data_IF_542907043254
#
_entry.id   IF_542907043254
#
_cell.length_a   1.000
_cell.length_b   1.000
_cell.length_c   1.000
_cell.angle_alpha   90.00
_cell.angle_beta   90.00
_cell.angle_gamma   90.00
#
_symmetry.space_group_name_H-M   'P 1'
#
loop_
_entity.id
_entity.type
_entity.pdbx_description
1 polymer ?
#
# COMPACT_ATOMS: atom_id res chain seq x y z
N UNK A 1 45.54 -12.88 -25.14
CA UNK A 1 44.22 -13.13 -24.78
C UNK A 1 43.91 -13.78 -23.92
N UNK A 2 44.27 -13.39 -22.14
CA UNK A 2 43.90 -14.13 -21.08
C UNK A 2 42.36 -14.05 -20.85
N UNK A 3 41.93 -14.94 -20.76
CA UNK A 3 40.21 -15.55 -20.41
C UNK A 3 40.04 -14.46 -19.32
N UNK A 4 38.74 -14.01 -19.13
CA UNK A 4 38.29 -13.11 -18.00
C UNK A 4 37.95 -14.16 -16.86
N UNK A 5 38.62 -13.77 -15.99
CA UNK A 5 38.48 -14.74 -14.68
C UNK A 5 36.72 -14.75 -14.45
N UNK A 6 36.56 -16.12 -13.83
CA UNK A 6 35.22 -16.40 -13.24
C UNK A 6 34.83 -15.27 -12.47
N UNK A 7 33.09 -14.96 -12.43
CA UNK A 7 32.59 -13.94 -11.44
C UNK A 7 32.88 -14.26 -9.83
N UNK A 8 34.50 -14.06 -9.33
CA UNK A 8 34.46 -13.60 -8.23
C UNK A 8 33.45 -13.02 -7.39
N UNK A 9 32.71 -12.93 -6.38
CA UNK A 9 31.92 -12.22 -5.71
C UNK A 9 32.70 -10.83 -5.34
N UNK A 10 31.99 -9.83 -6.07
CA UNK A 10 33.15 -8.52 -6.40
C UNK A 10 32.84 -8.13 -4.46
N UNK A 11 32.55 -8.82 -3.85
CA UNK A 11 32.71 -9.04 -2.45
C UNK A 11 33.77 -9.62 -1.51
N UNK A 12 34.24 -10.44 -2.31
CA UNK A 12 35.14 -11.31 -1.67
C UNK A 12 36.55 -11.30 -2.21
N UNK A 13 37.19 -10.63 -3.28
CA UNK A 13 37.71 -10.82 -3.98
C UNK A 13 37.91 -9.74 -5.10
N UNK A 14 39.04 -8.54 -4.84
CA UNK A 14 39.41 -8.03 -6.02
C UNK A 14 39.91 -8.23 -7.33
N UNK A 15 38.85 -7.97 -8.43
CA UNK A 15 38.99 -8.86 -9.51
C UNK A 15 40.28 -7.89 -10.18
N UNK A 16 40.57 -6.05 -9.47
CA UNK A 16 41.73 -5.05 -10.09
C UNK A 16 43.04 -5.53 -9.70
N UNK A 17 43.17 -6.31 -8.89
CA UNK A 17 44.00 -6.08 -7.79
C UNK A 17 45.36 -6.57 -8.85
N UNK A 18 45.41 -7.70 -9.81
CA UNK A 18 46.22 -7.75 -10.34
C UNK A 18 46.37 -7.49 -11.35
N UNK A 19 45.77 -6.28 -12.02
CA UNK A 19 45.93 -5.69 -13.15
C UNK A 19 47.42 -4.94 -13.61
N UNK A 20 48.08 -4.79 -14.60
CA UNK A 20 49.40 -4.09 -14.35
C UNK A 20 49.58 -2.55 -15.13
N UNK A 21 47.81 -2.61 -15.60
CA UNK A 21 47.78 -0.76 -16.29
C UNK A 21 47.36 0.14 -15.09
N UNK A 22 46.78 -1.06 -14.03
CA UNK A 22 45.87 0.27 -12.79
C UNK A 22 47.07 0.31 -11.62
N UNK A 23 47.38 1.43 -11.14
CA UNK A 23 48.16 1.88 -9.78
C UNK A 23 46.98 1.38 -8.70
N UNK A 24 47.56 0.37 -7.74
CA UNK A 24 46.82 0.12 -6.65
C UNK A 24 45.72 0.34 -6.05
N UNK A 25 46.11 2.33 -5.84
CA UNK A 25 44.92 2.60 -5.63
C UNK A 25 43.95 3.01 -6.51
N UNK A 26 44.10 2.82 -7.80
CA UNK A 26 43.14 3.08 -8.64
C UNK A 26 42.18 1.65 -8.61
N UNK A 27 42.77 0.62 -8.48
CA UNK A 27 42.58 -1.05 -8.62
C UNK A 27 40.76 -0.90 -7.18
N UNK A 28 41.50 -0.50 -5.76
CA UNK A 28 40.95 -0.37 -5.07
C UNK A 28 39.32 0.19 -4.98
N UNK A 29 40.07 1.42 -5.89
CA UNK A 29 38.56 2.55 -5.87
C UNK A 29 37.99 2.56 -6.93
N UNK A 30 38.52 1.02 -7.90
CA UNK A 30 37.41 0.73 -8.86
C UNK A 30 36.44 -0.59 -8.28
N UNK A 31 37.65 -1.13 -7.55
CA UNK A 31 36.83 -2.53 -6.50
C UNK A 31 35.64 -1.79 -5.41
N UNK A 32 35.87 -0.58 -4.98
CA UNK A 32 34.96 0.14 -3.98
C UNK A 32 33.80 0.42 -3.96
N UNK A 33 34.04 1.01 -6.10
CA UNK A 33 32.61 1.51 -7.15
C UNK A 33 32.08 0.31 -7.66
N UNK A 34 32.86 -0.90 -7.83
CA UNK A 34 31.74 -1.97 -7.83
C UNK A 34 30.92 -2.82 -6.55
N UNK A 35 31.96 -2.59 -5.49
CA UNK A 35 30.38 -2.94 -4.76
C UNK A 35 29.29 -2.10 -4.34
N UNK A 36 29.86 -0.95 -4.33
CA UNK A 36 28.96 -0.04 -4.42
C UNK A 36 27.82 0.24 -5.43
N UNK A 37 28.15 -0.80 -6.85
CA UNK A 37 27.42 -0.56 -7.55
C UNK A 37 25.95 -1.28 -7.50
N UNK A 38 26.68 -2.69 -6.92
CA UNK A 38 26.23 -4.18 -6.15
C UNK A 38 25.34 -3.68 -5.21
N UNK A 39 25.67 -2.71 -4.42
CA UNK A 39 25.14 -2.76 -3.52
C UNK A 39 22.94 -1.28 -3.81
N UNK A 40 23.58 -0.72 -4.49
CA UNK A 40 22.51 -0.06 -5.13
C UNK A 40 21.83 -0.87 -6.19
N UNK A 41 22.27 -1.95 -6.70
CA UNK A 41 21.04 -3.00 -7.29
C UNK A 41 20.01 -3.41 -6.50
N UNK A 42 21.08 -3.86 -4.97
CA UNK A 42 20.29 -4.63 -4.12
C UNK A 42 19.44 -3.89 -3.71
N UNK A 43 20.05 -2.58 -3.23
CA UNK A 43 18.86 -1.81 -2.72
C UNK A 43 17.79 -1.11 -3.56
N UNK A 44 17.76 -1.05 -5.00
CA UNK A 44 16.77 -0.37 -5.97
C UNK A 44 15.61 -2.01 -5.94
N UNK A 45 16.35 -2.90 -6.05
CA UNK A 45 15.50 -4.82 -6.66
C UNK A 45 14.76 -4.67 -4.61
N UNK A 46 15.19 -4.08 -3.38
CA UNK A 46 14.10 -4.72 -2.62
C UNK A 46 13.37 -3.04 -2.73
N UNK A 47 13.50 -2.01 -3.26
CA UNK A 47 12.86 -0.63 -2.90
C UNK A 47 11.83 -1.17 -4.02
N UNK A 48 12.18 -1.90 -5.07
CA UNK A 48 10.86 -2.09 -5.69
C UNK A 48 10.20 -3.30 -5.46
N UNK A 49 10.50 -4.18 -4.80
CA UNK A 49 9.99 -5.36 -3.66
C UNK A 49 9.22 -4.74 -2.72
N UNK A 50 9.57 -4.16 -2.17
CA UNK A 50 8.50 -2.90 -1.17
C UNK A 50 7.83 -2.15 -1.68
N UNK A 51 7.49 -1.33 -3.00
CA UNK A 51 6.66 -0.56 -3.96
C UNK A 51 4.98 -1.76 -4.24
N UNK A 52 5.88 -2.85 -4.76
CA UNK A 52 5.42 -4.00 -5.46
C UNK A 52 4.42 -4.65 -4.56
N UNK A 53 5.03 -5.02 -3.06
CA UNK A 53 4.45 -5.91 -2.43
C UNK A 53 3.19 -5.61 -1.37
N UNK A 54 3.35 -3.98 -0.68
CA UNK A 54 2.76 -3.48 0.45
C UNK A 54 0.92 -3.53 -0.31
N UNK A 55 0.50 -3.17 -1.33
CA UNK A 55 -0.66 -2.95 -1.61
C UNK A 55 -2.00 -3.82 -1.62
N UNK A 56 -1.40 -5.30 -2.33
CA UNK A 56 -2.46 -6.13 -1.99
C UNK A 56 -2.98 -7.05 -0.59
N UNK A 57 -2.02 -6.66 0.15
CA UNK A 57 -2.40 -7.11 1.50
C UNK A 57 -3.42 -6.04 2.00
N UNK A 58 -2.63 -4.27 2.19
CA UNK A 58 -3.58 -3.45 2.61
C UNK A 58 -5.07 -3.51 1.95
N UNK A 59 -4.97 -3.20 0.68
CA UNK A 59 -5.86 -3.30 -0.07
C UNK A 59 -7.29 -4.56 0.38
N UNK A 60 -6.68 -6.25 0.61
CA UNK A 60 -7.55 -7.12 0.76
C UNK A 60 -7.93 -6.58 2.85
N UNK A 61 -7.02 -6.00 3.52
CA UNK A 61 -7.45 -5.86 4.53
C UNK A 61 -8.87 -4.83 4.55
N UNK A 62 -8.24 -3.66 4.10
CA UNK A 62 -9.26 -2.41 3.81
C UNK A 62 -10.45 -2.72 3.02
N UNK A 63 -10.47 -3.91 2.12
CA UNK A 63 -11.71 -4.34 1.43
C UNK A 63 -12.65 -5.05 2.84
N UNK A 64 -12.46 -6.18 3.24
CA UNK A 64 -12.93 -6.69 4.80
C UNK A 64 -13.57 -5.43 5.35
N UNK A 65 -12.77 -4.47 5.95
CA UNK A 65 -13.91 -3.31 6.69
C UNK A 65 -14.46 -2.89 6.14
N UNK A 66 -14.83 -2.48 4.64
CA UNK A 66 -15.46 -1.46 4.22
C UNK A 66 -16.56 -2.58 3.94
N UNK A 67 -16.65 -3.57 3.08
CA UNK A 67 -17.93 -4.53 3.40
C UNK A 67 -18.57 -4.89 5.34
N UNK A 68 -17.74 -4.56 6.12
CA UNK A 68 -18.39 -4.45 7.46
C UNK A 68 -18.80 -3.73 7.67
N UNK A 69 -18.17 -2.25 7.50
CA UNK A 69 -18.39 -0.91 7.85
C UNK A 69 -19.73 -1.02 6.75
N UNK A 70 -19.69 -1.41 5.79
CA UNK A 70 -21.11 -1.01 5.11
C UNK A 70 -22.18 -1.65 5.28
N UNK A 71 -22.12 -2.60 5.32
CA UNK A 71 -23.72 -3.28 6.09
C UNK A 71 -24.25 -2.73 7.66
N UNK A 72 -22.93 -2.49 8.41
CA UNK A 72 -23.19 -1.81 9.76
C UNK A 72 -23.89 -0.25 9.59
N UNK A 73 -23.24 0.29 8.47
CA UNK A 73 -24.08 1.82 8.05
C UNK A 73 -25.31 1.39 7.47
N UNK A 74 -25.62 0.61 6.13
CA UNK A 74 -26.84 0.00 6.22
C UNK A 74 -28.17 0.27 6.87
N UNK A 75 -27.54 -1.25 8.35
CA UNK A 75 -28.76 -1.54 9.23
C UNK A 75 -28.82 -0.35 9.74
N UNK A 76 -28.11 0.77 10.49
CA UNK A 76 -28.26 1.84 11.15
C UNK A 76 -29.22 2.78 10.29
N UNK A 77 -28.79 3.26 9.21
CA UNK A 77 -29.93 4.28 8.57
C UNK A 77 -31.41 3.36 8.04
N UNK A 78 -31.26 2.63 8.13
CA UNK A 78 -32.77 1.89 8.09
C UNK A 78 -33.08 1.63 9.64
N UNK A 79 -32.56 1.47 10.25
CA UNK A 79 -33.08 1.63 11.68
C UNK A 79 -33.41 2.97 12.11
N UNK A 80 -32.84 4.17 11.99
CA UNK A 80 -32.87 5.48 12.02
C UNK A 80 -34.24 5.60 11.17
N UNK A 81 -34.30 5.07 10.00
CA UNK A 81 -35.45 5.56 9.50
C UNK A 81 -37.15 5.22 9.60
N UNK A 82 -36.78 3.20 10.22
CA UNK A 82 -37.96 3.12 10.80
C UNK A 82 -38.47 3.92 11.87
N UNK A 83 -37.43 4.10 12.95
CA UNK A 83 -37.92 5.48 14.55
C UNK A 83 -38.67 6.41 13.57
N UNK A 84 -37.90 6.98 12.55
CA UNK A 84 -38.91 8.69 12.36
C UNK A 84 -39.84 8.09 11.88
N UNK A 85 -39.94 7.12 10.46
CA UNK A 85 -41.20 6.79 10.32
C UNK A 85 -41.94 6.35 10.99
N UNK A 86 -41.91 5.20 12.00
CA UNK A 86 -43.02 5.27 13.02
C UNK A 86 -43.46 6.51 13.79
N UNK A 87 -42.51 7.36 13.99
CA UNK A 87 -42.77 8.72 14.77
C UNK A 87 -44.04 9.72 13.66
N UNK A 88 -43.53 9.62 12.79
CA UNK A 88 -44.14 10.31 11.68
C UNK A 88 -45.68 9.88 11.10
N UNK A 89 -45.83 8.97 11.53
CA UNK A 89 -47.26 8.10 11.57
C UNK A 89 -48.16 7.66 12.75
N UNK A 90 -47.09 8.09 13.75
CA UNK A 90 -47.66 8.56 15.19
C UNK A 90 -48.11 9.73 15.75
N UNK A 91 -47.95 10.47 14.73
CA UNK A 91 -48.40 12.04 14.39
C UNK A 91 -49.95 11.96 13.71
N UNK A 92 -51.08 11.09 14.42
CA UNK A 92 -52.26 11.73 13.06
C UNK A 92 -52.12 13.24 12.96
N UNK A 93 -52.78 13.28 11.55
CA UNK A 93 -53.05 14.74 11.24
C UNK A 93 -54.35 15.06 12.41
N UNK A 94 -53.69 16.03 13.48
CA UNK A 94 -55.02 16.67 14.39
C UNK A 94 -55.22 17.94 13.79
N UNK A 95 -56.69 17.70 13.36
CA UNK A 95 -57.60 18.42 12.97
C UNK A 95 -58.03 18.70 11.70
N UNK A 96 -58.21 17.89 10.43
CA UNK A 96 -59.62 18.53 9.84
C UNK A 96 -60.88 17.56 10.10
N UNK A 97 -61.87 18.31 11.06
CA UNK A 97 -63.23 17.61 10.97
C UNK A 97 -64.16 18.55 11.82
N UNK A 98 -64.26 19.76 12.17
CA UNK A 98 -65.30 20.28 12.21
C UNK A 98 -65.99 21.63 11.09
N UNK A 99 -66.44 21.23 9.74
CA UNK A 99 -67.04 21.86 9.58
C UNK A 99 -68.15 21.32 9.16
N UNK A 100 -69.08 20.98 10.15
CA UNK A 100 -70.41 20.67 10.17
C UNK A 100 -71.06 21.03 11.95
N UNK A 101 -71.42 22.23 11.69
CA UNK A 101 -72.39 22.35 12.99
C UNK A 101 -73.02 24.07 13.03
N UNK A 102 -74.30 23.88 11.67
CA UNK A 102 -75.19 24.45 11.67
C UNK A 102 -76.13 25.10 12.72
N UNK A 103 -75.85 25.91 13.48
CA UNK A 103 -76.75 26.66 14.41
C UNK A 103 -76.58 27.87 15.04
#
# INVERSE_FOLDING_TARGET
MSSPPPPADVFVENPYANNPALSSIEAEVLWEYAKLSQNLKLLKHKARNLTEQPDALLLARLRVVENKMGLILTLFKASVWGVINEQNVAAPDSLDLTDDTFR
#
